data_IF_888343319904
#
_entry.id   IF_888343319904
#
_cell.length_a   1.000
_cell.length_b   1.000
_cell.length_c   1.000
_cell.angle_alpha   90.00
_cell.angle_beta   90.00
_cell.angle_gamma   90.00
#
_symmetry.space_group_name_H-M   'P 1'
#
loop_
_entity.id
_entity.type
_entity.pdbx_description
1 polymer ?
#
# COMPACT_ATOMS: atom_id res chain seq x y z
N UNK A 1 40.25 45.22 22.38
CA UNK A 1 39.04 44.87 23.26
C UNK A 1 37.94 46.14 23.47
N UNK A 2 36.49 45.68 22.63
CA UNK A 2 36.08 44.94 22.38
C UNK A 2 34.76 45.32 20.71
N UNK A 3 34.25 44.26 20.32
CA UNK A 3 34.08 44.26 19.10
C UNK A 3 32.44 44.85 18.67
N UNK A 4 32.21 45.41 17.70
CA UNK A 4 31.17 45.43 16.88
C UNK A 4 30.27 44.81 17.16
N UNK A 5 28.90 44.55 17.36
CA UNK A 5 27.35 44.53 17.21
C UNK A 5 26.89 44.39 15.56
N UNK A 6 26.61 43.09 15.41
CA UNK A 6 26.47 42.71 13.93
C UNK A 6 24.76 42.31 14.10
N UNK A 7 23.86 43.57 14.24
CA UNK A 7 22.90 43.79 13.55
C UNK A 7 22.15 42.41 12.93
N UNK A 8 21.83 41.29 13.39
CA UNK A 8 21.34 40.42 12.33
C UNK A 8 19.68 40.49 12.36
N UNK A 9 19.63 40.88 11.24
CA UNK A 9 18.32 41.30 10.15
C UNK A 9 17.71 39.80 9.89
N UNK A 10 16.22 39.59 10.45
CA UNK A 10 15.45 38.41 10.80
C UNK A 10 15.53 38.01 9.60
N UNK A 11 15.55 36.61 9.15
CA UNK A 11 15.30 36.15 7.72
C UNK A 11 13.46 35.52 7.97
N UNK A 12 13.01 36.79 6.87
CA UNK A 12 12.03 36.47 6.37
C UNK A 12 10.77 35.58 7.39
N UNK A 13 9.36 35.75 7.56
CA UNK A 13 8.32 35.83 8.09
C UNK A 13 8.11 34.02 7.79
N UNK A 14 8.29 33.35 7.91
CA UNK A 14 7.61 32.07 8.17
C UNK A 14 6.06 32.40 8.61
N UNK A 15 5.05 32.08 7.12
CA UNK A 15 3.78 32.23 7.07
C UNK A 15 2.78 31.46 7.77
N UNK A 16 2.67 31.94 9.07
CA UNK A 16 2.12 31.60 10.55
C UNK A 16 0.82 30.90 10.18
N UNK A 17 0.31 30.86 8.92
CA UNK A 17 -1.18 30.70 8.51
C UNK A 17 -1.81 29.62 8.12
N UNK A 18 -0.96 28.61 8.19
CA UNK A 18 -1.29 26.86 7.67
C UNK A 18 -1.06 26.18 9.49
N UNK A 19 -1.77 26.73 10.35
CA UNK A 19 -1.57 26.31 11.27
C UNK A 19 -2.53 25.17 11.21
N UNK A 20 -1.19 24.25 11.39
CA UNK A 20 -1.75 22.40 11.88
C UNK A 20 -2.31 22.30 13.27
N UNK A 21 -2.98 22.27 13.70
CA UNK A 21 -3.58 21.80 15.35
C UNK A 21 -2.91 20.41 15.59
N UNK A 22 -2.20 20.72 16.44
CA UNK A 22 -1.15 19.55 17.11
C UNK A 22 -1.81 18.92 18.31
N UNK A 23 -1.63 17.01 17.79
CA UNK A 23 -1.71 16.06 18.70
C UNK A 23 -0.85 15.39 18.76
N UNK A 24 -1.00 15.48 20.63
CA UNK A 24 0.67 14.27 21.25
C UNK A 24 -0.04 13.17 20.80
N UNK A 25 0.79 11.84 20.38
CA UNK A 25 0.87 10.59 20.31
C UNK A 25 0.63 9.55 21.74
N UNK A 26 1.19 10.32 22.92
CA UNK A 26 1.24 9.95 24.11
C UNK A 26 2.13 8.97 24.54
N UNK A 27 2.29 7.79 25.57
CA UNK A 27 2.67 7.00 25.51
C UNK A 27 2.55 5.53 24.59
N UNK A 28 2.08 5.93 23.35
CA UNK A 28 2.07 5.03 22.16
C UNK A 28 0.91 3.70 22.65
N UNK A 29 0.89 3.49 23.95
CA UNK A 29 0.27 2.46 24.34
C UNK A 29 -1.53 2.29 24.26
N UNK A 30 -2.18 3.78 23.66
CA UNK A 30 -3.62 3.49 23.37
C UNK A 30 -4.06 4.17 22.22
N UNK A 31 -5.29 4.44 21.80
CA UNK A 31 -5.62 4.84 20.70
C UNK A 31 -5.45 6.24 20.77
N UNK A 32 -5.08 7.13 19.68
CA UNK A 32 -4.76 8.77 19.39
C UNK A 32 -6.30 9.17 18.84
N UNK A 33 -6.89 10.39 19.76
CA UNK A 33 -8.47 11.18 19.10
C UNK A 33 -7.75 12.34 18.31
N UNK A 34 -8.45 12.28 17.40
CA UNK A 34 -7.83 12.95 16.50
C UNK A 34 -9.31 14.07 16.30
N UNK A 35 -9.19 15.47 16.25
CA UNK A 35 -10.02 16.23 15.91
C UNK A 35 -10.80 16.49 15.07
N UNK A 36 -11.83 17.24 14.81
CA UNK A 36 -13.20 17.34 14.06
C UNK A 36 -13.75 16.18 13.03
N UNK A 37 -14.45 15.55 14.51
CA UNK A 37 -15.29 14.76 13.86
C UNK A 37 -14.76 13.64 12.35
N UNK A 38 -15.80 13.24 11.40
CA UNK A 38 -15.05 12.51 10.40
C UNK A 38 -13.92 12.94 9.80
N UNK A 39 -13.84 14.27 9.89
CA UNK A 39 -12.08 14.70 9.48
C UNK A 39 -10.98 13.22 9.18
N UNK A 40 -11.03 12.58 10.17
CA UNK A 40 -10.30 11.53 10.00
C UNK A 40 -10.45 10.55 8.49
N UNK A 41 -11.62 10.26 8.75
CA UNK A 41 -12.00 9.19 6.98
C UNK A 41 -11.81 9.92 5.92
N UNK A 42 -11.96 11.05 5.31
CA UNK A 42 -11.57 11.88 4.40
C UNK A 42 -10.44 12.62 3.84
N UNK A 43 -9.36 12.44 5.20
CA UNK A 43 -7.88 13.55 5.88
C UNK A 43 -7.53 12.51 4.43
N UNK A 44 -6.02 13.27 3.47
CA UNK A 44 -4.96 13.11 3.44
C UNK A 44 -3.72 12.68 4.65
N UNK A 45 -3.11 11.45 4.22
CA UNK A 45 -2.08 11.48 5.41
C UNK A 45 -0.74 11.64 4.58
N UNK A 46 -0.16 12.13 5.55
CA UNK A 46 1.48 12.64 4.82
C UNK A 46 2.68 12.65 5.85
N UNK A 47 3.30 11.36 5.95
CA UNK A 47 4.15 11.33 6.83
C UNK A 47 5.34 12.89 6.84
N UNK A 48 5.72 13.34 7.82
CA UNK A 48 6.53 14.30 7.70
C UNK A 48 7.22 14.05 8.92
N UNK A 49 8.80 13.61 8.77
CA UNK A 49 9.95 12.70 9.64
C UNK A 49 9.27 11.84 10.19
N UNK A 50 8.99 12.13 12.00
CA UNK A 50 8.29 10.94 13.10
C UNK A 50 7.20 11.26 12.99
N UNK A 51 6.17 12.53 12.17
CA UNK A 51 5.00 13.04 13.03
C UNK A 51 4.14 12.45 11.43
N UNK A 52 2.91 12.40 11.56
CA UNK A 52 1.92 12.14 10.75
C UNK A 52 1.16 13.50 11.30
N UNK A 53 0.93 13.90 9.36
CA UNK A 53 0.30 14.98 9.24
C UNK A 53 -1.23 14.67 8.45
N UNK A 54 -2.55 15.18 9.04
CA UNK A 54 -3.64 14.83 8.32
C UNK A 54 -4.21 16.12 7.72
N UNK A 55 -4.68 15.99 6.63
CA UNK A 55 -5.19 17.51 5.80
C UNK A 55 -6.20 17.02 5.30
N UNK A 56 -7.94 17.94 5.20
CA UNK A 56 -8.12 18.30 4.16
C UNK A 56 -9.04 19.31 3.75
N UNK A 57 -8.77 19.91 2.94
CA UNK A 57 -9.40 21.58 2.42
C UNK A 57 -8.61 21.83 3.13
N UNK A 58 -8.86 22.64 4.04
CA UNK A 58 -8.61 23.60 4.68
C UNK A 58 -8.22 23.36 6.47
N UNK A 59 -8.31 22.10 6.79
CA UNK A 59 -7.91 21.63 8.65
C UNK A 59 -7.19 20.76 8.04
N UNK A 60 -6.07 21.15 9.00
CA UNK A 60 -5.45 20.55 9.14
C UNK A 60 -4.38 19.87 10.64
N UNK A 61 -4.13 18.84 10.68
CA UNK A 61 -3.90 17.94 12.06
C UNK A 61 -2.08 17.51 12.14
N UNK A 62 -1.36 17.95 12.84
CA UNK A 62 -0.20 16.95 13.05
C UNK A 62 -0.05 16.54 14.41
N UNK A 63 -0.20 14.90 14.40
CA UNK A 63 0.10 13.76 15.19
C UNK A 63 1.51 13.74 15.13
N UNK A 64 2.24 14.38 16.63
CA UNK A 64 3.68 14.59 16.37
C UNK A 64 3.76 12.74 17.22
N UNK A 65 5.19 12.50 16.64
CA UNK A 65 5.49 11.24 17.14
C UNK A 65 5.14 9.82 16.73
N UNK A 66 4.02 10.12 16.18
CA UNK A 66 3.22 8.94 15.45
C UNK A 66 4.01 7.86 14.75
N UNK A 67 5.36 7.84 14.37
CA UNK A 67 5.80 6.73 13.72
C UNK A 67 7.25 6.64 14.42
N UNK A 68 7.50 6.68 15.72
CA UNK A 68 8.60 6.22 17.32
C UNK A 68 8.25 5.13 17.72
N UNK A 69 6.84 4.97 17.29
CA UNK A 69 6.52 3.66 18.29
C UNK A 69 6.66 2.25 17.42
N UNK A 70 7.24 1.01 18.01
CA UNK A 70 7.14 -0.07 17.00
C UNK A 70 6.05 -0.69 16.59
N UNK A 71 4.76 -0.21 17.51
CA UNK A 71 3.40 -0.52 17.16
C UNK A 71 2.88 0.74 17.00
N UNK A 72 2.61 1.36 15.56
CA UNK A 72 1.68 2.36 15.49
C UNK A 72 0.30 2.46 15.99
N UNK A 73 0.08 3.72 16.93
CA UNK A 73 -1.24 3.58 17.19
C UNK A 73 -2.54 3.56 16.76
N UNK A 74 -3.59 3.14 16.52
CA UNK A 74 -4.84 3.30 16.18
C UNK A 74 -5.25 5.20 16.42
N UNK A 75 -5.78 5.57 15.47
CA UNK A 75 -6.26 7.16 15.40
C UNK A 75 -8.20 6.70 15.34
N UNK A 76 -8.66 7.85 16.16
CA UNK A 76 -10.01 7.82 16.74
C UNK A 76 -10.18 9.26 16.07
N UNK A 77 -11.98 9.16 16.16
CA UNK A 77 -12.49 10.81 16.18
C UNK A 77 -12.79 11.11 17.11
N UNK A 78 -13.65 12.12 17.73
CA UNK A 78 -13.69 12.62 18.87
C UNK A 78 -15.35 11.73 19.49
N UNK A 79 -15.67 11.82 18.77
CA UNK A 79 -16.67 10.86 19.07
C UNK A 79 -16.62 8.82 19.43
N UNK A 80 -15.38 8.57 19.07
CA UNK A 80 -14.59 7.32 19.35
C UNK A 80 -15.88 6.69 17.77
N UNK A 81 -16.77 6.63 16.93
CA UNK A 81 -17.96 6.02 16.16
C UNK A 81 -16.77 5.68 14.75
N UNK A 82 -15.36 6.36 14.47
CA UNK A 82 -15.00 5.98 13.06
C UNK A 82 -13.03 5.71 14.12
N UNK A 83 -12.49 4.58 13.67
CA UNK A 83 -11.21 4.00 13.93
C UNK A 83 -10.72 3.58 12.59
N UNK A 84 -9.35 4.21 12.67
CA UNK A 84 -8.37 4.47 11.73
C UNK A 84 -7.45 3.25 12.08
N UNK A 85 -6.70 2.07 12.19
CA UNK A 85 -6.17 1.11 12.85
C UNK A 85 -4.48 1.78 12.24
N UNK A 86 -3.29 2.07 13.02
CA UNK A 86 -1.98 2.32 13.40
C UNK A 86 -1.58 1.86 11.45
N UNK A 87 -1.36 0.92 11.24
CA UNK A 87 -1.17 -0.30 10.34
C UNK A 87 -2.08 0.82 9.14
N UNK A 88 -2.87 1.29 8.68
CA UNK A 88 -4.08 1.33 7.91
C UNK A 88 -3.38 2.73 7.58
N UNK A 89 -3.48 4.05 8.94
CA UNK A 89 -2.65 5.03 8.51
C UNK A 89 -1.06 5.07 7.66
N UNK A 90 -0.95 4.09 8.50
CA UNK A 90 1.14 3.94 7.68
C UNK A 90 0.65 3.98 6.33
N UNK A 91 0.00 3.24 5.92
CA UNK A 91 -0.08 2.85 4.57
C UNK A 91 -0.86 3.98 3.93
N UNK A 92 -1.57 4.70 4.62
CA UNK A 92 -1.92 6.06 3.83
C UNK A 92 -1.10 7.31 3.84
N UNK A 93 0.13 7.23 4.84
CA UNK A 93 0.50 8.36 5.07
C UNK A 93 1.82 8.14 3.74
N UNK A 94 2.30 7.12 3.32
CA UNK A 94 3.00 7.35 2.28
C UNK A 94 4.19 6.39 2.34
N UNK A 95 5.46 6.40 1.57
CA UNK A 95 6.59 6.15 2.20
C UNK A 95 7.69 7.48 2.34
N UNK A 96 8.70 7.42 2.84
CA UNK A 96 9.19 8.70 3.63
C UNK A 96 9.51 9.46 2.97
N UNK A 97 9.41 9.72 1.37
CA UNK A 97 10.17 10.62 0.63
C UNK A 97 9.48 11.38 -0.34
N UNK A 98 8.85 12.46 0.25
CA UNK A 98 8.01 13.71 -1.04
C UNK A 98 9.55 14.15 -1.92
N UNK A 99 9.16 13.93 -2.86
CA UNK A 99 10.36 14.05 -4.44
C UNK A 99 10.74 12.52 -4.70
N UNK A 100 10.53 11.46 -4.24
CA UNK A 100 10.38 10.37 -5.30
C UNK A 100 8.79 10.51 -6.31
N UNK A 101 7.83 11.44 -5.56
CA UNK A 101 6.17 11.28 -6.60
C UNK A 101 6.39 11.60 -7.65
N UNK A 102 7.38 11.76 -8.57
CA UNK A 102 6.86 12.77 -9.89
C UNK A 102 7.63 10.84 -10.63
N UNK A 103 8.20 9.72 -9.78
CA UNK A 103 8.60 8.06 -10.09
C UNK A 103 7.76 7.37 -9.70
N UNK A 104 6.98 8.06 -8.48
CA UNK A 104 5.96 6.80 -7.69
C UNK A 104 4.48 6.92 -8.32
N UNK A 105 4.01 7.73 -9.19
CA UNK A 105 2.53 7.62 -10.79
C UNK A 105 3.01 6.61 -10.88
N UNK A 106 3.83 6.04 -11.16
CA UNK A 106 3.79 4.48 -11.64
C UNK A 106 4.21 3.19 -10.46
N UNK A 107 4.23 3.54 -9.25
CA UNK A 107 4.35 2.86 -8.24
C UNK A 107 2.82 2.99 -7.64
N UNK A 108 2.04 3.67 -7.22
CA UNK A 108 0.81 3.87 -7.60
C UNK A 108 -0.34 2.70 -8.02
N UNK A 109 0.48 1.48 -8.51
CA UNK A 109 -0.33 0.25 -9.16
C UNK A 109 -0.09 -0.97 -8.11
N UNK A 110 0.84 -0.57 -6.88
CA UNK A 110 0.49 -1.49 -6.08
C UNK A 110 -0.24 -1.71 -5.18
N UNK A 111 -1.58 -1.40 -5.46
CA UNK A 111 -2.25 -2.36 -4.99
C UNK A 111 -1.31 -3.87 -4.29
N UNK A 112 -0.94 -4.36 -3.49
CA UNK A 112 -0.70 -5.62 -2.80
C UNK A 112 -1.90 -6.47 -3.32
N UNK A 113 -2.44 -6.58 -4.13
CA UNK A 113 -2.30 -7.95 -4.76
C UNK A 113 -0.91 -8.68 -4.46
N UNK A 114 -0.73 -9.44 -3.11
CA UNK A 114 0.92 -9.65 -3.43
C UNK A 114 0.69 -10.74 -4.75
N UNK A 115 1.48 -10.60 -5.69
CA UNK A 115 1.86 -11.74 -6.59
C UNK A 115 1.96 -13.36 -6.23
N UNK A 116 0.83 -13.80 -6.49
CA UNK A 116 1.04 -15.39 -5.59
C UNK A 116 2.07 -16.14 -6.74
N UNK A 117 2.44 -15.46 -7.65
CA UNK A 117 3.65 -16.52 -8.95
C UNK A 117 4.07 -15.51 -9.82
N UNK A 118 4.48 -16.10 -10.30
CA UNK A 118 5.73 -15.41 -11.64
C UNK A 118 5.57 -16.69 -12.79
N UNK A 119 5.93 -15.88 -13.85
CA UNK A 119 5.93 -16.62 -15.33
C UNK A 119 7.27 -17.15 -15.15
N UNK A 120 7.81 -18.01 -15.20
CA UNK A 120 9.44 -18.66 -15.44
C UNK A 120 9.12 -18.99 -16.79
N UNK A 121 8.63 -19.74 -17.19
CA UNK A 121 8.18 -20.48 -19.03
C UNK A 121 7.31 -19.84 -19.86
N UNK A 122 7.71 -18.67 -20.81
CA UNK A 122 6.28 -18.57 -21.82
C UNK A 122 7.10 -18.88 -23.37
N UNK A 123 6.26 -19.61 -24.34
CA UNK A 123 6.23 -20.04 -25.56
C UNK A 123 4.73 -19.68 -26.04
N UNK A 124 4.41 -19.21 -27.32
CA UNK A 124 3.55 -19.06 -27.90
C UNK A 124 2.99 -17.43 -27.57
N UNK A 125 1.89 -17.37 -27.37
CA UNK A 125 0.89 -16.10 -27.53
C UNK A 125 -0.34 -16.36 -26.15
N UNK A 126 -0.02 -16.15 -25.14
CA UNK A 126 -0.59 -16.10 -23.72
C UNK A 126 -1.35 -14.88 -23.05
N UNK A 127 -2.43 -14.63 -22.75
CA UNK A 127 -3.20 -13.39 -22.03
C UNK A 127 -3.59 -14.02 -20.89
N UNK A 128 -3.08 -12.94 -19.79
CA UNK A 128 -3.78 -12.73 -18.41
C UNK A 128 -4.76 -11.80 -18.54
N UNK A 129 -6.36 -12.27 -18.04
CA UNK A 129 -7.35 -11.64 -17.93
C UNK A 129 -7.56 -10.84 -16.28
N UNK A 130 -7.15 -9.65 -15.73
CA UNK A 130 -7.27 -9.33 -14.42
C UNK A 130 -8.55 -9.70 -14.08
N UNK A 131 -9.07 -9.45 -12.72
CA UNK A 131 -10.09 -9.38 -11.72
C UNK A 131 -11.23 -7.76 -12.11
N UNK A 132 -10.27 -6.94 -12.82
CA UNK A 132 -10.90 -5.81 -13.33
C UNK A 132 -11.65 -6.00 -14.72
N UNK A 133 -11.40 -7.11 -15.47
CA UNK A 133 -11.53 -7.10 -16.80
C UNK A 133 -10.30 -7.15 -17.63
N UNK A 134 -9.62 -6.34 -17.56
CA UNK A 134 -8.56 -5.62 -18.12
C UNK A 134 -7.19 -6.89 -19.08
N UNK A 135 -7.31 -6.87 -19.83
CA UNK A 135 -6.37 -8.44 -21.17
C UNK A 135 -4.99 -7.86 -21.06
N UNK A 136 -4.43 -8.27 -20.37
CA UNK A 136 -2.23 -8.08 -20.96
C UNK A 136 -2.43 -9.40 -21.32
N UNK A 137 -1.08 -9.12 -22.31
CA UNK A 137 0.13 -10.04 -22.49
C UNK A 137 0.62 -10.58 -21.89
N UNK A 138 0.95 -11.93 -21.29
CA UNK A 138 1.95 -12.31 -20.25
C UNK A 138 3.35 -12.41 -21.47
N UNK A 139 4.27 -12.24 -20.50
CA UNK A 139 6.18 -12.09 -20.70
C UNK A 139 6.31 -13.08 -19.80
N UNK A 140 7.81 -14.04 -19.69
CA UNK A 140 8.58 -14.27 -18.80
C UNK A 140 8.79 -13.27 -17.70
N UNK A 141 8.49 -13.91 -16.29
CA UNK A 141 8.59 -12.66 -15.73
C UNK A 141 7.57 -11.62 -15.29
N UNK A 142 6.39 -12.09 -15.52
CA UNK A 142 4.94 -11.68 -15.46
C UNK A 142 4.35 -11.80 -13.77
N UNK A 143 3.79 -11.19 -13.06
CA UNK A 143 3.57 -11.28 -12.23
C UNK A 143 1.91 -11.54 -12.47
N UNK A 144 1.47 -12.97 -11.79
CA UNK A 144 0.23 -13.59 -11.36
C UNK A 144 -0.72 -13.29 -10.04
N UNK A 145 -1.84 -12.66 -10.05
CA UNK A 145 -2.44 -11.91 -8.97
C UNK A 145 -3.64 -13.31 -8.57
N UNK A 146 -4.11 -13.32 -7.63
CA UNK A 146 -5.05 -14.09 -7.25
C UNK A 146 -6.53 -13.66 -8.32
N UNK A 147 -7.70 -14.42 -9.22
CA UNK A 147 -8.34 -14.38 -9.76
C UNK A 147 -7.56 -14.26 -10.91
N UNK A 148 -6.66 -14.07 -11.27
CA UNK A 148 -6.44 -13.85 -13.00
C UNK A 148 -6.95 -15.42 -14.02
N UNK A 149 -7.38 -14.74 -15.05
CA UNK A 149 -7.39 -15.57 -16.26
C UNK A 149 -6.85 -15.75 -16.72
N UNK A 150 -5.45 -16.97 -17.20
CA UNK A 150 -4.87 -17.03 -18.17
C UNK A 150 -5.29 -17.90 -18.95
N UNK A 151 -5.34 -17.74 -20.69
CA UNK A 151 -5.39 -17.75 -22.05
C UNK A 151 -4.28 -18.25 -22.76
N UNK A 152 -4.28 -19.55 -23.05
CA UNK A 152 -3.07 -19.71 -24.05
C UNK A 152 -4.00 -20.03 -25.42
N UNK A 153 -3.38 -19.21 -26.54
CA UNK A 153 -3.21 -19.29 -27.80
C UNK A 153 -3.26 -21.11 -28.56
N UNK A 154 -3.38 -21.32 -29.83
CA UNK A 154 -2.96 -22.67 -30.14
C UNK A 154 -1.03 -22.50 -30.37
N UNK A 155 -0.28 -23.07 -29.83
CA UNK A 155 1.18 -23.55 -29.41
C UNK A 155 1.28 -22.41 -29.25
N UNK A 156 0.89 -22.51 -28.39
CA UNK A 156 1.35 -21.47 -26.63
C UNK A 156 1.81 -22.27 -25.31
N UNK A 157 2.71 -22.28 -25.03
CA UNK A 157 2.90 -22.97 -23.58
C UNK A 157 3.25 -21.96 -22.59
N UNK A 158 2.77 -22.58 -21.27
CA UNK A 158 3.29 -21.08 -20.06
C UNK A 158 3.84 -22.15 -18.67
N UNK A 159 4.59 -21.82 -18.05
CA UNK A 159 4.79 -22.38 -16.44
C UNK A 159 4.95 -21.19 -15.85
N UNK A 160 3.94 -21.26 -14.64
CA UNK A 160 4.18 -20.44 -13.88
C UNK A 160 4.80 -21.01 -12.48
N UNK A 161 5.38 -20.34 -11.30
CA UNK A 161 6.01 -20.58 -10.04
C UNK A 161 5.50 -19.79 -9.42
N UNK A 162 4.77 -20.60 -8.51
CA UNK A 162 4.05 -19.75 -7.39
C UNK A 162 4.67 -19.54 -6.31
N UNK A 163 4.41 -18.65 -4.86
CA UNK A 163 5.39 -18.17 -4.14
C UNK A 163 5.76 -19.37 -2.69
N UNK A 164 4.84 -20.45 -2.82
CA UNK A 164 4.50 -21.64 -1.76
C UNK A 164 5.67 -22.63 -2.44
N UNK A 165 6.46 -22.16 -3.74
CA UNK A 165 7.21 -23.14 -4.54
C UNK A 165 6.37 -24.46 -5.73
N UNK A 166 5.11 -24.30 -5.45
CA UNK A 166 4.68 -25.20 -6.26
C UNK A 166 4.57 -24.62 -7.94
N UNK A 167 5.21 -25.19 -8.70
CA UNK A 167 5.28 -25.10 -10.54
C UNK A 167 3.82 -25.47 -11.01
N UNK A 168 3.02 -24.66 -11.71
CA UNK A 168 2.31 -25.34 -12.68
C UNK A 168 2.38 -24.80 -14.01
N UNK A 169 2.02 -25.52 -15.25
CA UNK A 169 2.21 -25.71 -16.46
C UNK A 169 0.64 -25.60 -17.49
N UNK A 170 0.91 -24.92 -18.57
CA UNK A 170 -0.56 -25.01 -19.30
C UNK A 170 -0.07 -25.25 -20.42
N UNK A 171 -0.20 -25.89 -21.08
CA UNK A 171 -0.20 -25.77 -22.75
C UNK A 171 -1.12 -25.35 -23.74
N UNK A 172 -1.14 -25.69 -24.67
CA UNK A 172 -1.79 -24.93 -26.25
C UNK A 172 -3.61 -24.88 -26.03
N UNK A 173 -4.52 -23.97 -26.34
CA UNK A 173 -5.53 -23.84 -26.51
C UNK A 173 -6.44 -23.72 -25.07
N UNK A 174 -5.47 -23.64 -24.00
CA UNK A 174 -5.91 -23.81 -22.06
C UNK A 174 -6.67 -22.50 -22.22
N UNK A 175 -7.14 -22.34 -21.07
CA UNK A 175 -7.71 -21.98 -19.89
C UNK A 175 -7.67 -21.84 -18.52
N UNK A 176 -6.69 -20.80 -17.79
CA UNK A 176 -7.07 -21.61 -15.99
C UNK A 176 -7.32 -20.47 -15.55
N UNK A 177 -8.29 -20.02 -14.45
CA UNK A 177 -8.44 -18.86 -13.11
C UNK A 177 -7.80 -19.55 -12.28
N UNK A 178 -6.94 -18.28 -11.73
CA UNK A 178 -6.06 -18.76 -10.43
C UNK A 178 -6.80 -17.94 -9.97
N UNK A 179 -7.00 -19.18 -8.47
CA UNK A 179 -7.82 -19.10 -7.59
C UNK A 179 -7.27 -19.36 -5.80
N UNK A 180 -7.46 -18.93 -4.89
CA UNK A 180 -6.43 -19.10 -3.88
C UNK A 180 -6.47 -20.15 -3.78
N UNK A 181 -6.11 -20.97 -3.46
CA UNK A 181 -5.42 -22.31 -2.96
C UNK A 181 -5.71 -22.73 -1.56
N UNK A 182 -7.08 -22.75 -1.14
CA UNK A 182 -7.49 -23.17 0.51
C UNK A 182 -7.21 -24.77 0.28
N UNK A 183 -5.52 -25.08 0.74
CA UNK A 183 -5.23 -26.41 1.05
C UNK A 183 -6.02 -26.79 2.10
N UNK A 184 -7.39 -27.46 2.21
CA UNK A 184 -7.72 -28.44 2.99
C UNK A 184 -7.22 -29.57 2.99
N UNK A 185 -6.45 -30.45 4.07
CA UNK A 185 -5.44 -31.71 4.44
C UNK A 185 -6.90 -32.45 4.55
N UNK A 186 -7.94 -32.83 4.23
CA UNK A 186 -8.94 -33.27 5.14
C UNK A 186 -9.41 -33.92 3.72
N UNK A 187 -8.93 -33.78 2.14
CA UNK A 187 -9.91 -34.95 1.30
C UNK A 187 -8.44 -35.56 0.54
N UNK A 188 -7.63 -36.29 1.35
CA UNK A 188 -7.24 -37.31 0.65
C UNK A 188 -7.37 -38.69 0.67
N UNK A 189 -8.92 -38.49 -0.42
CA UNK A 189 -9.18 -39.58 -0.62
C UNK A 189 -9.53 -39.51 -1.52
N UNK A 190 -8.85 -39.18 -2.91
CA UNK A 190 -9.08 -39.79 -4.22
C UNK A 190 -9.23 -41.60 -4.54
N UNK A 191 -9.22 -42.16 -4.09
CA UNK A 191 -9.90 -43.28 -4.26
C UNK A 191 -10.14 -43.61 -5.61
N UNK A 192 -9.49 -43.84 -6.69
CA UNK A 192 -9.43 -44.46 -8.17
C UNK A 192 -10.15 -45.82 -7.39
N UNK A 193 -11.52 -46.27 -7.74
CA UNK A 193 -12.37 -47.72 -8.11
C UNK A 193 -13.17 -47.49 -9.35
#
# INVERSE_FOLDING_TARGET
MAFSNVVFSAPSKFDLNDAAEVVGSGDGAGPITVPHGDFLLSAEYVRVGPHLSLSEGGTKVLVKDYFTFERTPDLLNEDGSAVIGGSLASRLAGPLAPGQFAQLGQLAQANTLSSIGVVEKLEGVVSLIRTDGTTVRADKGSQIFTGDIIKTESGANIGIKFVDQTSFALGESGRMVIDEMVYDPGEASGKST
#
